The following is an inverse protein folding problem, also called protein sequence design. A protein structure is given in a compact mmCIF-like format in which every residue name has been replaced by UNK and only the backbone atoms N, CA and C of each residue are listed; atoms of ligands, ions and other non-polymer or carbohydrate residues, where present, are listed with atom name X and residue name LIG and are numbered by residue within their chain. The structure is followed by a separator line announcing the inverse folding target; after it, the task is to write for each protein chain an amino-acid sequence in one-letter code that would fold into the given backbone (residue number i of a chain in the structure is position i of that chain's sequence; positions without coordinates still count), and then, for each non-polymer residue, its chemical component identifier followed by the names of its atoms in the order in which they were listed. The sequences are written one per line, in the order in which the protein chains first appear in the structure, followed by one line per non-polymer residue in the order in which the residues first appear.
data_IF_168047223226
#
_entry.id   IF_168047223226
#
_cell.length_a   1.000
_cell.length_b   1.000
_cell.length_c   1.000
_cell.angle_alpha   90.00
_cell.angle_beta   90.00
_cell.angle_gamma   90.00
#
_symmetry.space_group_name_H-M   'P 1'
#
loop_
_entity.id
_entity.type
_entity.pdbx_description
1 polymer ?
#
# COMPACT_ATOMS: atom_id res chain seq x y z
N UNK A 1 -12.69 2.36 -21.35
CA UNK A 1 -11.26 1.37 -21.14
C UNK A 1 -10.45 2.12 -22.41
N UNK A 2 -11.28 2.64 -23.39
CA UNK A 2 -10.56 3.14 -24.71
C UNK A 2 -9.40 4.53 -24.30
N UNK A 3 -8.38 4.30 -24.35
CA UNK A 3 -7.40 5.29 -24.17
C UNK A 3 -6.61 5.09 -22.77
N UNK A 4 -7.03 4.07 -21.70
CA UNK A 4 -6.60 3.99 -20.63
C UNK A 4 -4.95 3.57 -20.96
N UNK A 5 -4.42 2.60 -21.06
CA UNK A 5 -2.84 2.57 -21.23
C UNK A 5 -1.99 3.61 -21.93
N UNK A 6 -2.67 4.41 -22.76
CA UNK A 6 -2.40 5.37 -23.22
C UNK A 6 -1.83 6.81 -21.98
N UNK A 7 -2.64 6.91 -20.93
CA UNK A 7 -3.24 7.80 -20.07
C UNK A 7 -2.06 7.05 -18.86
N UNK A 8 -2.11 5.40 -18.80
CA UNK A 8 -1.25 5.11 -17.71
C UNK A 8 0.66 5.32 -18.08
N UNK A 9 0.94 5.29 -19.70
CA UNK A 9 2.19 5.86 -20.00
C UNK A 9 2.57 7.04 -19.74
N UNK A 10 1.73 7.98 -20.34
CA UNK A 10 1.50 9.30 -19.85
C UNK A 10 1.75 9.96 -18.61
N UNK A 11 1.30 9.05 -17.48
CA UNK A 11 1.28 9.31 -16.21
C UNK A 11 2.42 8.81 -15.24
N UNK A 12 2.42 7.69 -16.12
CA UNK A 12 4.01 6.73 -15.57
C UNK A 12 5.38 8.14 -16.43
N UNK A 13 5.56 8.63 -17.48
CA UNK A 13 6.38 9.63 -18.06
C UNK A 13 6.53 10.52 -17.45
N UNK A 14 5.21 11.02 -17.16
CA UNK A 14 5.49 12.74 -16.31
C UNK A 14 6.30 12.31 -15.02
N UNK A 15 5.42 11.00 -14.28
CA UNK A 15 6.10 10.58 -12.75
C UNK A 15 7.51 10.88 -12.91
N UNK A 16 7.96 9.67 -13.74
CA UNK A 16 9.69 10.03 -13.92
C UNK A 16 10.22 10.95 -14.42
N UNK A 17 9.71 12.08 -15.15
CA UNK A 17 10.26 13.24 -15.53
C UNK A 17 9.94 14.40 -14.04
N UNK A 18 8.91 14.01 -13.51
CA UNK A 18 9.07 14.94 -12.23
C UNK A 18 10.09 14.46 -10.65
N UNK A 19 10.19 13.10 -11.28
CA UNK A 19 11.44 12.58 -9.82
C UNK A 19 13.16 12.98 -10.82
N UNK A 20 13.13 13.32 -12.12
CA UNK A 20 14.15 13.78 -12.27
C UNK A 20 14.46 15.33 -12.14
N UNK A 21 13.58 15.93 -12.13
CA UNK A 21 13.22 17.46 -11.53
C UNK A 21 13.70 17.14 -10.24
N UNK A 22 13.30 16.20 -9.33
CA UNK A 22 13.32 16.26 -7.98
C UNK A 22 15.07 15.96 -7.49
N UNK A 23 15.52 15.18 -8.08
CA UNK A 23 17.15 14.85 -8.08
C UNK A 23 17.92 16.28 -8.62
N UNK A 24 17.12 16.88 -9.17
CA UNK A 24 17.97 17.91 -9.85
C UNK A 24 18.18 19.13 -8.85
N UNK A 25 17.01 19.37 -8.73
CA UNK A 25 16.34 20.12 -7.22
C UNK A 25 17.35 19.92 -5.69
N UNK A 26 17.69 18.54 -5.56
CA UNK A 26 18.65 18.07 -4.57
C UNK A 26 19.84 18.11 -4.68
N UNK A 27 20.47 18.62 -6.11
CA UNK A 27 21.75 18.47 -6.05
C UNK A 27 22.12 20.07 -6.28
N UNK A 28 21.30 20.93 -6.48
CA UNK A 28 21.12 22.59 -6.30
C UNK A 28 20.38 23.23 -5.06
N UNK A 29 20.03 22.88 -4.44
CA UNK A 29 19.25 23.33 -3.15
C UNK A 29 19.36 22.43 -1.99
N UNK A 30 20.29 22.70 -0.68
CA UNK A 30 20.61 22.40 0.34
C UNK A 30 19.22 21.52 0.85
N UNK A 31 19.71 20.74 1.66
CA UNK A 31 18.35 20.38 2.73
C UNK A 31 17.62 20.86 3.68
N UNK A 32 16.33 20.79 3.96
CA UNK A 32 15.76 21.71 4.66
C UNK A 32 14.23 22.48 3.97
N UNK A 33 13.62 23.88 4.82
CA UNK A 33 12.64 24.18 4.19
C UNK A 33 12.65 24.92 2.80
N UNK A 34 14.05 25.39 2.18
CA UNK A 34 14.21 26.05 0.95
C UNK A 34 14.00 24.43 -0.11
N UNK A 35 14.54 23.76 0.20
CA UNK A 35 14.58 22.76 -0.84
C UNK A 35 12.67 22.16 -0.63
N UNK A 36 12.24 22.02 0.63
CA UNK A 36 10.61 21.37 0.99
C UNK A 36 9.96 22.08 -0.51
N UNK A 37 9.94 23.49 -0.25
CA UNK A 37 9.33 24.43 -0.93
C UNK A 37 9.70 24.10 -2.26
N UNK A 38 10.83 24.02 -2.89
CA UNK A 38 11.18 23.47 -4.61
C UNK A 38 10.38 22.27 -4.87
N UNK A 39 9.83 21.68 -4.02
CA UNK A 39 9.63 19.83 -3.94
C UNK A 39 7.87 20.33 -4.21
N UNK A 40 7.46 21.01 -3.90
CA UNK A 40 5.99 21.06 -3.42
C UNK A 40 5.09 21.40 -4.71
N UNK A 41 5.29 21.55 -5.57
CA UNK A 41 4.94 22.04 -7.42
C UNK A 41 5.30 20.49 -7.67
N UNK A 42 5.97 19.75 -7.47
CA UNK A 42 6.56 18.05 -7.83
C UNK A 42 5.61 17.36 -6.98
N UNK A 43 5.29 17.63 -5.90
CA UNK A 43 4.77 16.63 -4.95
C UNK A 43 2.91 16.89 -5.40
N UNK A 44 2.12 18.04 -5.53
CA UNK A 44 1.42 18.39 -6.08
C UNK A 44 1.21 17.82 -7.59
N UNK A 45 1.71 17.51 -8.60
CA UNK A 45 1.84 16.98 -9.46
C UNK A 45 1.74 15.38 -9.56
N UNK A 46 2.24 14.95 -9.06
CA UNK A 46 2.43 13.90 -8.45
C UNK A 46 0.93 13.12 -7.74
N UNK A 47 0.40 14.05 -6.98
CA UNK A 47 -1.45 13.88 -6.51
C UNK A 47 -2.19 13.72 -7.40
N UNK A 48 -1.56 14.68 -8.42
CA UNK A 48 -2.78 14.64 -9.41
C UNK A 48 -2.78 13.88 -10.54
N UNK A 49 -1.69 13.23 -10.72
CA UNK A 49 -1.51 12.36 -11.63
C UNK A 49 -2.72 11.04 -11.64
N UNK A 50 -2.62 10.43 -10.57
CA UNK A 50 -3.82 9.60 -10.71
C UNK A 50 -5.24 9.28 -11.23
N UNK A 51 -5.48 10.82 -10.92
CA UNK A 51 -7.04 11.75 -11.11
C UNK A 51 -7.34 11.50 -13.09
N UNK A 52 -5.58 10.79 -13.95
CA UNK A 52 -6.16 10.66 -15.02
C UNK A 52 -6.34 9.28 -15.33
N UNK A 53 -6.49 8.30 -14.06
CA UNK A 53 -6.98 6.82 -14.29
C UNK A 53 -8.12 6.72 -13.63
N UNK A 54 -9.11 5.98 -14.22
CA UNK A 54 -10.21 5.28 -13.85
C UNK A 54 -10.10 3.77 -13.63
N UNK A 55 -9.38 3.17 -14.25
CA UNK A 55 -9.18 1.65 -13.97
C UNK A 55 -8.97 1.46 -12.37
N UNK A 56 -9.42 0.35 -11.70
CA UNK A 56 -9.06 -0.15 -10.36
C UNK A 56 -7.47 -0.40 -10.14
N UNK A 57 -7.81 -1.42 -11.19
CA UNK A 57 -6.27 -1.95 -11.11
C UNK A 57 -4.58 -1.10 -11.54
N UNK A 58 -4.95 -0.42 -12.73
CA UNK A 58 -3.60 0.72 -12.66
C UNK A 58 -3.95 1.90 -12.21
N UNK A 59 -5.55 2.63 -11.85
CA UNK A 59 -5.43 3.73 -11.01
C UNK A 59 -5.18 3.58 -9.49
N UNK A 60 -5.79 2.58 -8.81
CA UNK A 60 -5.34 1.94 -7.97
C UNK A 60 -3.96 2.07 -7.27
N UNK A 61 -3.24 0.96 -7.75
CA UNK A 61 -1.88 0.74 -8.36
C UNK A 61 -1.15 2.37 -8.38
N UNK A 62 -1.45 2.80 -9.34
CA UNK A 62 -1.01 4.17 -9.49
C UNK A 62 -0.96 5.40 -8.62
N UNK A 63 -2.25 5.30 -7.57
CA UNK A 63 -2.41 6.18 -6.22
C UNK A 63 -1.95 6.00 -5.23
N UNK A 64 -1.60 4.21 -5.27
CA UNK A 64 -0.74 4.02 -4.01
C UNK A 64 0.26 4.79 -3.92
N UNK A 65 1.24 4.15 -5.53
CA UNK A 65 2.89 4.10 -5.36
C UNK A 65 3.20 5.75 -5.39
N UNK A 66 2.05 6.72 -6.33
CA UNK A 66 2.89 7.91 -7.15
C UNK A 66 2.05 8.98 -5.53
N UNK A 67 1.14 8.64 -5.43
CA UNK A 67 0.22 9.44 -4.35
C UNK A 67 0.53 9.46 -3.21
N UNK A 68 0.80 8.11 -2.44
CA UNK A 68 1.41 8.03 -1.17
C UNK A 68 2.70 7.82 -0.92
N UNK A 69 3.27 6.71 -1.72
CA UNK A 69 4.57 6.25 -1.68
C UNK A 69 5.75 7.06 -2.05
N UNK A 70 5.54 7.72 -2.86
CA UNK A 70 6.39 8.73 -4.07
C UNK A 70 6.27 10.37 -2.64
N UNK A 71 5.33 10.51 -2.88
CA UNK A 71 5.11 11.69 -2.01
C UNK A 71 5.74 11.89 -0.83
N UNK A 72 5.66 10.82 -0.11
CA UNK A 72 6.20 10.96 1.06
C UNK A 72 7.40 10.63 1.33
N UNK A 73 8.03 9.73 0.39
CA UNK A 73 9.74 9.52 -0.37
C UNK A 73 10.33 11.01 -0.25
N UNK A 74 9.63 11.79 -1.42
CA UNK A 74 10.17 13.50 -1.39
C UNK A 74 9.84 14.36 -0.70
N UNK A 75 8.77 14.28 0.40
CA UNK A 75 8.86 14.88 2.07
C UNK A 75 10.16 14.62 2.49
N UNK A 76 10.46 13.05 2.45
CA UNK A 76 11.74 12.65 3.65
C UNK A 76 12.89 13.63 2.94
N UNK A 77 13.15 13.58 1.78
CA UNK A 77 14.04 13.75 0.58
C UNK A 77 14.44 15.66 0.79
N UNK A 78 13.62 16.22 0.98
CA UNK A 78 13.21 17.69 1.16
C UNK A 78 14.16 17.70 2.64
N UNK A 79 14.43 17.03 3.57
CA UNK A 79 14.88 17.03 4.76
C UNK A 79 16.28 16.21 4.74
N UNK A 80 16.79 15.27 4.02
CA UNK A 80 17.92 14.76 3.74
C UNK A 80 17.50 13.52 4.35
N UNK A 81 16.27 12.94 4.26
CA UNK A 81 15.84 11.74 4.89
C UNK A 81 15.75 10.70 3.97
N UNK A 82 15.20 9.26 4.64
CA UNK A 82 14.53 8.41 3.79
C UNK A 82 15.33 7.89 2.32
N UNK A 83 14.92 7.03 1.55
CA UNK A 83 15.51 6.38 0.61
C UNK A 83 16.31 7.51 -0.43
N UNK A 84 15.98 8.10 -0.72
CA UNK A 84 16.24 9.09 -1.96
C UNK A 84 17.64 10.03 -1.54
N UNK A 85 18.00 10.22 0.31
CA UNK A 85 18.81 10.81 0.47
C UNK A 85 19.86 10.15 0.88
N UNK A 86 20.33 9.52 0.06
CA UNK A 86 21.77 8.30 0.21
C UNK A 86 23.30 9.21 0.06
N UNK A 87 24.18 8.54 0.69
CA UNK A 87 25.59 9.07 0.79
C UNK A 87 26.15 7.90 0.06
N UNK A 88 27.20 7.67 -1.24
CA UNK A 88 27.22 8.58 -2.01
C UNK A 88 25.78 8.55 -2.71
N UNK A 89 25.59 9.76 -3.59
CA UNK A 89 24.83 10.30 -3.61
C UNK A 89 23.86 8.97 -5.01
N UNK A 90 22.39 8.88 -5.06
CA UNK A 90 22.20 8.12 -6.19
C UNK A 90 22.02 8.13 -7.57
N UNK A 91 22.35 7.08 -8.28
CA UNK A 91 22.33 7.65 -10.01
C UNK A 91 20.91 7.90 -10.12
N UNK A 92 20.59 8.65 -11.29
CA UNK A 92 19.64 9.09 -11.99
C UNK A 92 18.40 7.93 -11.90
N UNK A 93 18.76 6.27 -12.38
CA UNK A 93 17.58 5.69 -12.74
C UNK A 93 17.54 4.81 -11.41
N UNK A 94 18.23 4.82 -10.44
CA UNK A 94 18.17 4.62 -9.16
C UNK A 94 17.22 5.62 -8.46
N UNK A 95 17.33 6.57 -8.83
CA UNK A 95 16.63 7.95 -7.62
C UNK A 95 14.93 7.50 -8.17
N UNK A 96 14.71 7.31 -9.50
CA UNK A 96 13.43 7.36 -10.23
C UNK A 96 12.82 6.20 -9.77
N UNK A 97 13.77 4.96 -10.07
CA UNK A 97 12.87 3.76 -9.42
C UNK A 97 12.87 3.94 -8.11
N UNK A 98 13.59 4.22 -6.93
CA UNK A 98 13.54 4.21 -6.00
C UNK A 98 11.66 5.56 -5.42
N UNK A 99 11.80 6.71 -5.86
CA UNK A 99 11.39 7.27 -6.19
C UNK A 99 9.62 6.84 -5.96
N UNK A 100 9.20 6.24 -7.33
CA UNK A 100 8.10 6.14 -8.03
C UNK A 100 7.51 4.49 -7.79
N UNK A 101 8.74 3.95 -7.11
CA UNK A 101 8.38 2.10 -7.07
C UNK A 101 8.54 1.91 -5.10
N UNK A 102 7.87 0.77 -4.86
CA UNK A 102 8.21 0.01 -3.31
C UNK A 102 9.45 -0.67 -3.61
N UNK A 103 11.04 -0.30 -3.94
CA UNK A 103 11.85 -1.02 -4.24
C UNK A 103 12.57 -0.53 -3.10
N UNK A 104 13.80 -1.77 -2.46
CA UNK A 104 15.36 -1.77 -1.63
C UNK A 104 15.95 -2.08 -2.46
N UNK A 105 17.53 -1.89 -2.68
CA UNK A 105 18.24 -2.04 -3.31
C UNK A 105 19.22 -2.52 -1.55
N UNK A 106 19.14 -4.28 -2.01
CA UNK A 106 20.57 -4.56 -1.10
C UNK A 106 21.49 -3.90 -1.36
N UNK A 107 21.78 -2.95 -0.51
CA UNK A 107 23.55 -2.73 -0.26
C UNK A 107 24.28 -3.55 0.04
N UNK A 108 25.13 -4.19 -0.92
CA UNK A 108 26.33 -5.10 -0.17
C UNK A 108 26.87 -5.26 1.18
N UNK A 109 26.40 -5.38 1.67
CA UNK A 109 26.78 -5.26 3.33
C UNK A 109 27.66 -7.13 3.72
N UNK A 110 28.58 -6.57 2.93
CA UNK A 110 29.46 -8.11 3.69
C UNK A 110 29.48 -8.15 5.15
N UNK A 111 28.59 -9.02 5.21
CA UNK A 111 28.57 -9.52 6.90
C UNK A 111 27.72 -11.08 6.36
N UNK A 112 28.41 -12.38 6.30
CA UNK A 112 28.13 -13.47 5.87
C UNK A 112 26.84 -13.86 7.19
N UNK A 113 25.67 -13.52 6.27
CA UNK A 113 24.32 -13.64 6.94
C UNK A 113 24.12 -15.10 5.67
N UNK A 114 24.09 -16.18 6.22
CA UNK A 114 23.34 -17.84 5.30
C UNK A 114 22.31 -16.73 4.04
N UNK A 115 23.18 -17.58 3.01
CA UNK A 115 22.67 -17.78 1.52
C UNK A 115 21.45 -18.23 2.06
N UNK A 116 20.39 -17.89 2.42
CA UNK A 116 18.89 -18.34 1.67
C UNK A 116 18.48 -17.87 0.58
N UNK A 117 19.41 -18.93 -0.47
CA UNK A 117 18.55 -19.04 -1.46
C UNK A 117 17.62 -19.14 -1.64
N UNK A 118 16.37 -17.77 -2.32
CA UNK A 118 14.97 -18.09 -1.71
C UNK A 118 14.59 -19.10 -2.70
N UNK A 119 14.78 -20.72 -2.68
CA UNK A 119 13.76 -21.58 -2.92
C UNK A 119 12.32 -21.18 -3.20
N UNK A 120 12.08 -21.09 -4.65
CA UNK A 120 11.38 -20.27 -4.77
C UNK A 120 9.99 -20.42 -4.00
N UNK A 121 9.57 -20.19 -2.98
CA UNK A 121 8.07 -20.10 -2.26
C UNK A 121 6.63 -19.62 -3.40
N UNK A 122 7.27 -18.91 -4.58
CA UNK A 122 6.11 -18.67 -5.39
C UNK A 122 5.73 -19.27 -6.63
N UNK A 123 5.84 -20.65 -6.69
CA UNK A 123 5.10 -21.81 -7.41
C UNK A 123 4.26 -22.58 -6.79
N UNK A 124 4.33 -22.72 -5.21
CA UNK A 124 2.42 -23.41 -4.50
C UNK A 124 2.17 -22.03 -4.09
N UNK A 125 2.40 -21.34 -3.41
CA UNK A 125 1.68 -19.97 -2.93
C UNK A 125 1.25 -19.66 -3.90
N UNK A 126 1.33 -19.01 -4.94
CA UNK A 126 0.97 -18.57 -6.35
C UNK A 126 -0.29 -19.45 -7.08
N UNK A 127 -0.14 -20.75 -6.67
CA UNK A 127 -0.81 -21.60 -7.35
C UNK A 127 -1.99 -21.37 -6.84
N UNK A 128 -1.45 -21.64 -5.07
CA UNK A 128 -2.68 -21.72 -3.91
C UNK A 128 -3.78 -21.03 -3.79
N UNK A 129 -2.97 -19.29 -4.27
CA UNK A 129 -3.93 -18.16 -4.33
C UNK A 129 -4.85 -18.36 -5.55
N UNK A 130 -4.16 -18.54 -6.73
CA UNK A 130 -4.86 -18.55 -7.58
C UNK A 130 -6.23 -19.52 -7.64
N UNK A 131 -6.10 -20.65 -7.41
CA UNK A 131 -6.90 -21.65 -7.09
C UNK A 131 -7.73 -21.28 -5.96
N UNK A 132 -7.62 -20.40 -4.69
CA UNK A 132 -8.41 -19.71 -4.28
C UNK A 132 -9.63 -18.79 -4.77
N UNK A 133 -8.99 -17.81 -5.94
CA UNK A 133 -9.32 -17.19 -6.36
C UNK A 133 -10.58 -17.42 -7.32
N UNK A 134 -10.33 -18.73 -8.10
CA UNK A 134 -10.70 -19.25 -8.67
C UNK A 134 -12.58 -20.32 -8.06
N UNK A 135 -11.82 -20.56 -6.80
CA UNK A 135 -12.79 -20.89 -5.95
C UNK A 135 -13.93 -19.79 -5.03
N UNK A 136 -13.74 -18.81 -5.19
CA UNK A 136 -14.33 -17.63 -5.08
C UNK A 136 -15.34 -17.65 -6.07
N UNK A 137 -15.18 -17.49 -7.55
CA UNK A 137 -15.91 -17.65 -8.32
C UNK A 137 -17.58 -18.27 -7.83
N UNK A 138 -17.41 -19.32 -8.13
CA UNK A 138 -18.53 -19.84 -8.08
C UNK A 138 -19.35 -19.04 -6.37
N UNK A 139 -18.56 -19.24 -5.42
CA UNK A 139 -19.62 -18.52 -4.75
C UNK A 139 -20.14 -17.24 -4.74
N UNK A 140 -19.43 -16.39 -5.77
CA UNK A 140 -20.08 -15.05 -6.06
C UNK A 140 -21.20 -15.46 -7.13
N UNK A 141 -21.29 -16.28 -7.69
CA UNK A 141 -22.60 -16.60 -7.88
C UNK A 141 -24.07 -17.01 -7.40
N UNK A 142 -23.28 -16.95 -6.34
CA UNK A 142 -24.67 -17.82 -5.35
C UNK A 142 -25.13 -16.74 -4.06
N UNK A 143 -24.30 -15.66 -4.36
CA UNK A 143 -24.08 -14.29 -2.74
C UNK A 143 -25.67 -13.86 -2.69
N UNK A 144 -26.61 -13.66 -3.64
CA UNK A 144 -28.05 -13.76 -3.03
C UNK A 144 -28.68 -14.75 -2.19
N UNK A 145 -28.00 -16.03 -2.31
CA UNK A 145 -28.30 -16.59 -1.07
C UNK A 145 -27.47 -16.89 0.42
N UNK A 146 -26.15 -15.89 0.73
CA UNK A 146 -25.49 -15.76 1.35
C UNK A 146 -25.76 -14.58 2.25
N UNK A 147 -25.54 -14.77 3.70
CA UNK A 147 -25.64 -14.08 4.36
C UNK A 147 -24.89 -12.82 4.26
N UNK A 148 -25.21 -11.56 4.16
CA UNK A 148 -24.47 -10.13 4.07
C UNK A 148 -23.10 -9.96 4.46
N UNK A 149 -22.93 -10.31 5.32
CA UNK A 149 -21.74 -10.28 6.39
C UNK A 149 -20.52 -11.58 5.58
N UNK A 150 -21.36 -12.38 5.59
CA UNK A 150 -20.31 -13.32 4.34
C UNK A 150 -19.93 -13.04 3.46
N UNK A 151 -20.59 -12.28 2.51
CA UNK A 151 -20.34 -11.61 1.09
C UNK A 151 -18.68 -10.71 1.75
N UNK A 152 -19.08 -9.69 2.49
CA UNK A 152 -18.25 -9.02 2.94
C UNK A 152 -17.12 -9.54 3.52
N UNK A 153 -17.22 -10.51 3.98
CA UNK A 153 -15.73 -10.91 4.15
C UNK A 153 -14.99 -12.12 2.85
N UNK A 154 -15.70 -12.82 2.13
CA UNK A 154 -15.39 -13.13 1.16
C UNK A 154 -14.57 -11.61 0.30
N UNK A 155 -15.18 -10.87 -0.16
CA UNK A 155 -14.66 -9.74 -0.95
C UNK A 155 -13.29 -9.24 0.22
N UNK A 156 -13.48 -9.19 1.66
CA UNK A 156 -11.89 -9.00 1.98
C UNK A 156 -11.32 -9.95 1.61
N UNK A 157 -11.31 -11.15 1.29
CA UNK A 157 -10.53 -12.25 1.10
C UNK A 157 -10.03 -12.36 -0.28
N UNK A 158 -11.19 -11.61 -1.43
CA UNK A 158 -10.61 -11.30 -2.49
C UNK A 158 -9.70 -10.10 -2.75
N UNK A 159 -10.14 -9.06 -1.74
CA UNK A 159 -8.96 -8.00 -2.06
C UNK A 159 -7.84 -8.41 -1.25
N UNK A 160 -7.61 -9.13 -0.57
CA UNK A 160 -6.17 -9.65 0.32
C UNK A 160 -5.28 -10.20 -1.03
N UNK A 161 -5.96 -11.40 -1.72
CA UNK A 161 -5.06 -12.10 -2.49
C UNK A 161 -5.20 -11.42 -3.80
N UNK A 162 -5.96 -10.57 -4.10
CA UNK A 162 -5.63 -9.30 -4.86
C UNK A 162 -4.23 -8.44 -5.58
N UNK A 163 -3.97 -7.96 -3.97
CA UNK A 163 -3.27 -7.39 -3.34
C UNK A 163 -2.09 -8.26 -3.66
N UNK A 164 -1.91 -9.41 -3.07
CA UNK A 164 -0.54 -10.03 -3.18
C UNK A 164 -0.90 -10.82 -4.66
N UNK A 165 -1.77 -10.77 -5.41
CA UNK A 165 -1.51 -10.51 -6.61
C UNK A 165 -0.20 -9.53 -7.61
N UNK A 166 -0.81 -7.93 -7.65
CA UNK A 166 -0.71 -7.01 -8.09
C UNK A 166 1.02 -6.86 -7.48
N UNK A 167 0.71 -6.82 -5.96
CA UNK A 167 1.92 -6.77 -5.87
C UNK A 167 2.98 -7.72 -6.38
N UNK A 168 3.06 -9.08 -5.83
CA UNK A 168 3.84 -9.83 -6.80
C UNK A 168 3.87 -9.97 -8.45
N UNK A 169 3.70 -9.65 -9.28
CA UNK A 169 3.16 -9.66 -10.56
C UNK A 169 4.30 -8.49 -10.90
N UNK A 170 4.00 -7.25 -9.94
CA UNK A 170 4.99 -5.84 -9.89
C UNK A 170 6.09 -6.48 -9.94
N UNK A 171 6.25 -7.58 -8.45
CA UNK A 171 7.56 -7.43 -7.75
C UNK A 171 8.26 -8.30 -9.04
N UNK A 172 7.86 -9.36 -9.73
CA UNK A 172 8.18 -10.43 -10.59
C UNK A 172 8.99 -9.40 -11.71
N UNK A 173 7.86 -8.68 -12.33
CA UNK A 173 8.31 -7.29 -13.56
C UNK A 173 9.63 -6.59 -13.00
N UNK A 174 9.89 -6.07 -12.17
CA UNK A 174 10.79 -5.17 -11.96
C UNK A 174 12.23 -5.93 -11.42
N UNK A 175 11.59 -6.88 -10.85
CA UNK A 175 12.74 -8.21 -10.70
C UNK A 175 13.63 -8.30 -12.24
N UNK A 176 12.83 -8.50 -13.37
CA UNK A 176 13.48 -9.16 -14.46
C UNK A 176 13.44 -7.77 -15.28
N UNK A 177 13.00 -6.91 -15.42
CA UNK A 177 12.96 -5.45 -16.18
C UNK A 177 14.54 -4.73 -16.08
N UNK A 178 14.28 -4.72 -14.17
CA UNK A 178 15.35 -3.43 -13.66
C UNK A 178 17.02 -4.21 -12.56
N UNK A 179 16.47 -5.78 -12.53
CA UNK A 179 17.47 -6.14 -11.57
C UNK A 179 16.62 -6.32 -10.07
N UNK A 180 16.12 -5.56 -9.77
CA UNK A 180 15.43 -4.92 -8.78
C UNK A 180 14.67 -6.04 -7.78
N UNK A 181 14.79 -6.32 -6.34
CA UNK A 181 13.70 -6.45 -5.82
C UNK A 181 12.63 -6.19 -5.04
N UNK A 182 11.62 -5.75 -5.34
CA UNK A 182 10.80 -4.89 -4.48
C UNK A 182 10.15 -5.67 -3.20
N UNK A 183 10.14 -4.71 -2.53
CA UNK A 183 9.79 -5.05 -0.66
C UNK A 183 8.82 -6.00 -0.32
N UNK A 184 8.64 -6.97 -0.16
CA UNK A 184 7.24 -7.86 0.30
C UNK A 184 6.22 -7.01 1.27
N UNK A 185 5.25 -7.11 0.40
CA UNK A 185 4.03 -5.45 1.38
C UNK A 185 3.78 -6.19 2.64
N UNK A 186 3.71 -7.97 2.41
CA UNK A 186 3.16 -8.71 3.83
C UNK A 186 3.85 -9.53 4.43
N UNK A 187 3.80 -10.42 5.41
CA UNK A 187 4.82 -11.23 5.87
C UNK A 187 3.69 -11.35 7.07
N UNK A 188 3.00 -12.71 6.42
CA UNK A 188 1.71 -13.90 7.03
C UNK A 188 0.85 -13.23 8.25
N UNK A 189 0.26 -12.01 8.02
CA UNK A 189 -0.71 -11.34 8.44
C UNK A 189 -1.77 -12.03 9.20
N UNK A 190 -1.88 -12.96 8.68
CA UNK A 190 -2.96 -13.85 9.44
C UNK A 190 -2.34 -14.81 10.47
N UNK A 191 -0.93 -14.92 11.00
CA UNK A 191 -0.23 -15.13 12.30
C UNK A 191 -0.35 -14.21 13.45
N UNK A 192 -0.45 -12.98 13.10
CA UNK A 192 -0.53 -12.12 13.93
C UNK A 192 -1.09 -12.04 15.14
N UNK A 193 -0.33 -12.18 16.54
CA UNK A 193 -0.73 -11.95 17.62
C UNK A 193 -1.37 -11.20 18.74
N UNK A 194 -0.93 -9.48 18.26
CA UNK A 194 -1.66 -8.51 18.22
C UNK A 194 -1.37 -7.26 17.23
N UNK A 195 -2.51 -6.32 17.66
CA UNK A 195 -2.65 -5.36 16.67
C UNK A 195 -1.44 -4.64 16.33
N UNK A 196 -0.50 -4.44 17.40
CA UNK A 196 0.94 -4.04 16.88
C UNK A 196 1.70 -4.57 16.10
N UNK A 197 1.75 -6.25 16.00
CA UNK A 197 2.52 -7.06 15.41
C UNK A 197 1.60 -7.14 14.04
N UNK A 198 0.95 -7.10 13.67
CA UNK A 198 -0.26 -6.61 12.47
C UNK A 198 0.08 -5.92 11.95
N UNK A 199 -0.03 -4.51 12.57
CA UNK A 199 0.05 -3.33 11.63
C UNK A 199 1.66 -2.99 11.56
N UNK A 200 2.23 -3.28 12.49
CA UNK A 200 3.90 -2.84 12.65
C UNK A 200 4.51 -4.32 11.47
N UNK A 201 4.37 -4.90 11.69
CA UNK A 201 5.22 -5.62 11.25
C UNK A 201 4.62 -6.68 10.15
N UNK A 202 3.51 -7.15 9.71
CA UNK A 202 2.92 -8.00 8.60
C UNK A 202 2.20 -7.53 7.52
N UNK A 203 1.03 -6.28 8.22
CA UNK A 203 0.51 -5.65 7.29
C UNK A 203 1.08 -4.38 6.46
N UNK A 204 1.16 -4.51 5.27
CA UNK A 204 1.72 -3.16 4.13
C UNK A 204 2.96 -2.43 5.18
N UNK A 205 4.22 -3.17 4.76
CA UNK A 205 5.30 -3.21 5.30
C UNK A 205 5.74 -1.75 4.71
N UNK A 206 5.65 -1.33 3.69
CA UNK A 206 6.14 -0.49 2.85
C UNK A 206 5.59 0.90 3.78
N UNK A 207 4.34 0.99 4.16
CA UNK A 207 3.50 2.15 4.61
C UNK A 207 4.19 2.14 5.48
N UNK A 208 4.16 1.43 6.77
CA UNK A 208 4.99 1.50 7.87
C UNK A 208 5.94 2.04 7.81
N UNK A 209 6.82 1.48 6.37
CA UNK A 209 8.04 2.28 6.79
C UNK A 209 8.33 3.48 6.50
N UNK A 210 7.31 3.88 5.67
CA UNK A 210 7.12 5.59 5.24
C UNK A 210 6.51 6.03 5.95
N UNK A 211 5.19 5.89 6.73
CA UNK A 211 5.02 6.43 7.83
C UNK A 211 5.84 6.67 8.80
N UNK A 212 6.58 6.04 9.65
CA UNK A 212 7.39 5.69 10.49
C UNK A 212 8.83 6.93 10.49
N UNK A 213 9.36 7.14 9.51
CA UNK A 213 10.12 8.73 9.36
C UNK A 213 9.17 9.50 9.06
N UNK A 214 8.65 9.25 8.20
CA UNK A 214 7.61 11.01 7.72
C UNK A 214 6.80 11.28 9.01
N UNK A 215 6.09 10.37 9.72
CA UNK A 215 5.05 10.88 11.10
C UNK A 215 5.52 10.36 12.26
N UNK A 216 5.51 9.27 12.58
CA UNK A 216 5.98 8.87 13.97
C UNK A 216 6.70 9.39 14.31
N UNK A 217 8.32 9.36 13.40
CA UNK A 217 9.32 9.96 14.18
C UNK A 217 9.72 11.32 14.63
N UNK A 218 9.45 12.31 14.05
CA UNK A 218 8.91 13.65 14.12
C UNK A 218 7.68 13.71 15.49
N UNK A 219 6.99 13.59 14.94
CA UNK A 219 5.44 13.32 16.05
C UNK A 219 5.71 12.85 17.88
N UNK A 220 7.00 11.58 17.92
CA UNK A 220 7.58 10.99 18.90
C UNK A 220 8.47 11.58 19.68
N UNK A 221 8.97 12.65 18.58
CA UNK A 221 10.27 13.50 19.45
C UNK A 221 9.83 14.71 19.52
N UNK A 222 8.89 15.29 19.13
CA UNK A 222 7.94 16.18 19.43
C UNK A 222 7.26 16.12 20.99
N UNK A 223 6.36 15.06 21.03
CA UNK A 223 5.75 14.52 22.16
C UNK A 223 6.88 14.20 23.29
N UNK A 224 7.87 13.50 23.26
CA UNK A 224 8.96 13.17 23.71
C UNK A 224 9.48 14.52 24.64
N UNK A 225 9.55 16.18 24.02
CA UNK A 225 9.23 16.80 24.78
C UNK A 225 8.56 17.48 25.85
N UNK A 226 7.30 17.06 25.21
CA UNK A 226 5.91 17.38 26.06
C UNK A 226 5.57 16.83 26.86
N UNK A 227 5.65 15.20 26.97
CA UNK A 227 4.84 14.23 27.66
C UNK A 227 5.86 13.13 28.15
N UNK A 228 7.32 13.28 27.87
CA UNK A 228 8.39 12.46 27.73
C UNK A 228 8.63 11.27 27.24
N UNK A 229 10.10 10.90 27.43
CA UNK A 229 9.88 10.02 26.22
C UNK A 229 8.97 8.26 26.42
N UNK A 230 8.40 8.18 27.61
CA UNK A 230 8.06 6.43 28.12
C UNK A 230 6.68 6.96 27.14
N UNK A 231 6.08 8.07 27.03
CA UNK A 231 4.82 8.48 26.61
C UNK A 231 4.96 8.81 24.81
N UNK A 232 5.93 9.27 24.48
CA UNK A 232 5.93 9.61 23.74
C UNK A 232 5.55 9.38 22.12
N UNK A 233 5.35 7.68 22.38
CA UNK A 233 5.07 6.91 21.14
C UNK A 233 3.49 6.55 20.96
N UNK A 234 3.09 7.01 22.29
CA UNK A 234 1.18 7.27 21.52
C UNK A 234 0.85 8.26 21.04
N UNK A 235 1.39 9.14 21.36
CA UNK A 235 0.95 10.71 20.38
C UNK A 235 1.09 10.31 19.05
N UNK A 236 2.02 9.64 18.28
CA UNK A 236 3.03 9.09 17.73
C UNK A 236 2.11 8.15 16.39
N UNK A 237 1.36 7.11 16.99
CA UNK A 237 0.79 5.92 16.62
C UNK A 237 -0.56 5.95 16.57
N UNK A 238 -1.06 7.31 17.13
CA UNK A 238 -2.19 7.98 16.47
C UNK A 238 -2.53 9.07 15.28
N UNK A 239 -1.18 9.54 15.63
CA UNK A 239 -1.25 10.40 14.29
C UNK A 239 -0.47 9.90 13.00
N UNK A 240 0.43 8.88 13.30
CA UNK A 240 1.02 7.67 11.87
C UNK A 240 -0.14 7.02 11.59
N UNK A 241 -1.81 6.50 12.31
CA UNK A 241 -2.98 6.17 12.33
C UNK A 241 -3.91 6.69 11.01
N UNK A 242 -3.67 8.04 11.74
CA UNK A 242 -4.71 9.57 10.94
C UNK A 242 -4.08 10.07 9.89
N UNK A 243 -2.62 10.01 9.61
CA UNK A 243 -2.95 10.39 8.72
C UNK A 243 -2.85 8.91 7.53
N UNK A 244 -2.23 7.86 8.12
CA UNK A 244 -3.04 6.16 6.86
C UNK A 244 -4.34 5.95 6.60
N UNK A 245 -5.01 6.95 7.50
CA UNK A 245 -6.37 7.13 7.47
C UNK A 245 -6.76 7.87 6.11
N UNK A 246 -6.71 9.18 6.15
CA UNK A 246 -6.17 10.48 5.43
C UNK A 246 -6.22 10.34 3.80
N UNK A 247 -4.67 9.15 3.82
CA UNK A 247 -4.31 8.36 2.67
C UNK A 247 -5.27 7.48 1.99
N UNK A 248 -5.82 6.81 2.94
CA UNK A 248 -6.68 5.97 2.57
C UNK A 248 -8.05 6.75 2.12
N UNK A 249 -9.02 7.50 2.29
CA UNK A 249 -10.09 8.43 2.15
C UNK A 249 -9.27 9.06 0.56
N UNK A 250 -8.07 9.36 0.47
CA UNK A 250 -7.27 9.87 -0.93
C UNK A 250 -7.51 8.79 -2.03
N UNK A 251 -6.94 7.41 -1.55
CA UNK A 251 -7.12 6.39 -2.70
C UNK A 251 -8.49 5.87 -2.30
N UNK A 252 -9.45 6.05 -1.69
CA UNK A 252 -10.60 5.65 -2.53
C UNK A 252 -11.18 6.47 -2.86
N UNK A 253 -10.88 8.51 -3.09
CA UNK A 253 -11.39 8.97 -3.88
C UNK A 253 -11.04 8.88 -5.09
N UNK A 254 -9.68 8.47 -5.62
CA UNK A 254 -9.29 7.99 -7.10
C UNK A 254 -9.88 6.23 -7.37
N UNK A 255 -10.36 5.77 -6.94
CA UNK A 255 -11.10 4.45 -7.45
C UNK A 255 -12.19 4.71 -7.37
N UNK A 256 -13.17 5.43 -6.42
CA UNK A 256 -14.31 5.77 -6.83
C UNK A 256 -14.59 6.17 -8.13
N UNK A 257 -14.05 7.28 -8.78
CA UNK A 257 -14.59 7.60 -9.43
C UNK A 257 -14.89 7.16 -10.76
N UNK A 258 -15.74 7.70 -11.19
CA UNK A 258 -16.30 6.90 -12.49
C UNK A 258 -15.82 7.70 -14.04
N UNK A 259 -15.52 9.25 -13.96
CA UNK A 259 -15.50 9.76 -15.51
C UNK A 259 -14.12 10.63 -14.94
N UNK A 260 -13.34 10.80 -15.61
CA UNK A 260 -11.56 11.50 -15.91
C UNK A 260 -11.92 12.86 -15.09
N UNK A 261 -13.26 13.65 -15.45
CA UNK A 261 -13.49 15.15 -14.73
C UNK A 261 -13.66 15.52 -13.29
N UNK A 262 -13.57 16.15 -12.54
CA UNK A 262 -13.86 16.96 -11.52
C UNK A 262 -15.29 16.39 -11.10
N UNK A 263 -15.06 15.49 -9.73
CA UNK A 263 -15.93 14.95 -9.50
C UNK A 263 -16.19 15.12 -7.42
N UNK A 264 -17.46 16.18 -7.36
CA UNK A 264 -17.43 16.37 -5.82
C UNK A 264 -17.17 15.09 -4.88
N UNK A 265 -16.11 15.29 -4.58
CA UNK A 265 -15.75 14.57 -2.99
C UNK A 265 -16.85 14.30 -2.14
N UNK A 266 -17.68 12.90 -1.97
CA UNK A 266 -18.37 12.68 -0.78
C UNK A 266 -17.37 11.85 0.09
N UNK A 267 -16.71 12.50 1.11
CA UNK A 267 -15.85 11.28 1.81
C UNK A 267 -16.44 10.79 2.76
N UNK A 268 -16.19 9.56 2.60
CA UNK A 268 -16.81 8.59 3.61
C UNK A 268 -16.58 8.39 5.26
N UNK A 269 -15.65 8.75 5.68
CA UNK A 269 -14.77 8.69 6.71
C UNK A 269 -14.99 6.98 7.24
N UNK A 270 -15.64 6.12 6.61
CA UNK A 270 -15.86 4.99 7.72
C UNK A 270 -14.10 4.34 7.53
N UNK A 271 -13.42 4.80 6.46
CA UNK A 271 -11.93 4.05 6.29
C UNK A 271 -10.93 4.91 7.24
N UNK A 272 -11.29 6.31 7.40
CA UNK A 272 -10.41 6.96 8.62
C UNK A 272 -10.75 6.37 9.99
N UNK A 273 -12.12 6.48 10.08
CA UNK A 273 -12.77 5.11 11.36
C UNK A 273 -11.91 4.45 12.08
N UNK A 274 -11.59 3.75 10.82
CA UNK A 274 -11.06 2.15 10.78
C UNK A 274 -9.74 2.20 11.62
N UNK A 275 -9.24 3.31 11.11
CA UNK A 275 -7.59 3.74 11.08
C UNK A 275 -7.58 4.34 12.95
N UNK A 276 -8.15 5.19 13.28
CA UNK A 276 -8.46 5.84 14.32
C UNK A 276 -8.58 4.88 15.00
N UNK A 277 -10.14 4.23 14.84
CA UNK A 277 -10.12 2.89 16.31
C UNK A 277 -8.62 1.81 16.18
N UNK A 278 -8.27 1.91 15.20
CA UNK A 278 -6.67 0.53 15.18
C UNK A 278 -5.89 1.24 15.87
N UNK A 279 -5.46 2.72 15.67
CA UNK A 279 -4.35 3.60 16.27
C UNK A 279 -4.62 3.31 17.96
N UNK A 280 -6.14 4.02 18.14
CA UNK A 280 -6.41 4.04 19.50
C UNK A 280 -6.14 2.47 20.05
N UNK A 281 -6.87 1.67 19.47
CA UNK A 281 -6.33 0.13 20.27
C UNK A 281 -4.95 -0.40 20.03
N UNK A 282 -4.41 -0.23 19.43
CA UNK A 282 -2.68 -0.43 19.14
C UNK A 282 -2.02 0.72 20.36
N UNK A 283 -2.41 1.50 20.50
CA UNK A 283 -2.11 2.88 21.84
C UNK A 283 -2.52 2.61 23.18
N UNK A 284 -3.55 2.22 23.09
CA UNK A 284 -3.51 1.25 24.42
C UNK A 284 -2.93 0.28 24.68
N UNK A 285 -2.89 -0.55 23.57
CA UNK A 285 -2.18 -1.92 23.91
C UNK A 285 -0.64 -1.78 23.98
N UNK A 286 -0.14 -0.50 23.70
CA UNK A 286 1.33 -0.26 23.95
C UNK A 286 1.37 0.62 25.01
N UNK A 287 0.59 1.44 25.66
CA UNK A 287 0.32 1.58 27.07
C UNK A 287 0.28 0.68 27.83
N UNK A 288 -0.89 -0.10 27.71
CA UNK A 288 -0.70 -1.51 28.47
C UNK A 288 0.32 -2.43 28.80
N UNK A 289 1.02 -2.31 28.07
CA UNK A 289 2.35 -3.39 27.43
C UNK A 289 3.92 -2.53 28.89
N UNK A 290 3.58 -0.96 28.62
CA UNK A 290 4.28 -0.37 29.32
C UNK A 290 4.05 -0.21 30.65
N UNK A 291 2.65 -0.18 30.95
CA UNK A 291 2.26 0.34 32.59
C UNK A 291 2.22 -0.83 33.26
N UNK A 292 1.91 -2.29 33.04
CA UNK A 292 1.72 -3.38 33.42
C UNK A 292 3.18 -4.13 33.90
N UNK A 293 4.20 -3.60 33.82
CA UNK A 293 5.66 -4.27 33.90
C UNK A 293 5.28 -5.83 33.12
N UNK A 294 5.56 -5.55 31.92
CA UNK A 294 5.04 -6.99 30.61
C UNK A 294 5.62 -8.45 31.00
N UNK A 295 5.92 -8.89 32.07
CA UNK A 295 6.60 -9.96 32.45
C UNK A 295 5.51 -10.76 33.22
N UNK A 296 4.54 -10.02 33.72
CA UNK A 296 3.28 -10.82 34.40
C UNK A 296 2.06 -11.22 34.41
N UNK A 297 1.55 -10.82 32.81
CA UNK A 297 0.52 -10.88 32.07
C UNK A 297 0.76 -11.05 30.72
N UNK A 298 1.22 -12.45 30.29
CA UNK A 298 1.09 -12.49 29.03
C UNK A 298 -0.40 -13.54 28.84
N UNK A 299 -1.14 -13.34 27.52
CA UNK A 299 -1.91 -14.06 27.26
C UNK A 299 -1.47 -15.28 26.48
N UNK A 300 -2.11 -17.00 26.16
CA UNK A 300 -1.35 -17.66 26.02
C UNK A 300 -1.61 -17.34 24.20
N UNK A 301 -0.80 -18.07 23.58
CA UNK A 301 -0.53 -17.38 22.01
C UNK A 301 -1.83 -17.72 21.09
N UNK A 302 -2.47 -18.88 21.28
CA UNK A 302 -4.19 -19.32 21.03
C UNK A 302 -4.57 -18.12 21.00
N UNK A 303 -4.92 -17.70 22.20
CA UNK A 303 -5.68 -16.61 22.35
C UNK A 303 -5.72 -15.14 21.87
N UNK A 304 -4.69 -15.31 22.35
CA UNK A 304 -4.26 -13.83 22.00
C UNK A 304 -3.83 -13.29 19.97
N UNK A 305 -3.88 -14.85 19.41
CA UNK A 305 -4.34 -14.60 18.20
C UNK A 305 -5.68 -14.59 17.56
N UNK A 306 -6.38 -15.60 18.13
CA UNK A 306 -8.10 -15.58 18.33
C UNK A 306 -8.68 -14.13 18.21
N UNK A 307 -8.33 -13.73 19.49
CA UNK A 307 -8.81 -12.13 19.66
C UNK A 307 -8.65 -10.94 18.80
N UNK A 308 -7.18 -10.97 18.14
CA UNK A 308 -6.30 -10.02 17.30
C UNK A 308 -7.37 -10.12 16.05
N UNK A 309 -7.19 -11.64 15.64
CA UNK A 309 -7.72 -11.93 14.19
C UNK A 309 -9.42 -11.83 13.91
N UNK A 310 -10.14 -11.97 15.04
CA UNK A 310 -11.77 -11.27 15.00
C UNK A 310 -11.58 -9.98 15.42
N UNK A 311 -11.30 -9.56 16.24
CA UNK A 311 -11.30 -7.83 16.00
C UNK A 311 -11.03 -7.51 14.71
N UNK A 312 -9.74 -7.84 13.95
CA UNK A 312 -9.17 -7.07 12.75
C UNK A 312 -10.33 -7.79 11.99
N UNK A 313 -10.95 -9.09 11.67
CA UNK A 313 -11.93 -9.10 11.34
C UNK A 313 -13.33 -8.51 11.15
N UNK A 314 -13.98 -8.25 12.35
CA UNK A 314 -14.91 -7.92 12.55
C UNK A 314 -15.13 -6.04 12.35
N UNK A 315 -14.15 -5.45 12.38
CA UNK A 315 -13.65 -4.19 12.43
C UNK A 315 -13.91 -3.48 11.05
N UNK A 316 -12.44 -5.11 10.28
CA UNK A 316 -12.42 -4.64 8.77
C UNK A 316 -14.42 -4.95 8.08
N UNK A 317 -14.74 -6.19 8.53
CA UNK A 317 -16.84 -6.12 7.74
C UNK A 317 -17.60 -4.57 7.62
N UNK A 318 -17.07 -4.66 9.43
CA UNK A 318 -17.88 -3.34 9.83
C UNK A 318 -17.97 -2.02 8.66
N UNK A 319 -16.13 -1.58 8.71
CA UNK A 319 -16.13 -0.39 8.37
C UNK A 319 -15.27 0.09 7.18
N UNK A 320 -14.34 -0.96 7.18
CA UNK A 320 -13.84 -0.34 5.68
C UNK A 320 -14.07 -1.84 4.28
N UNK A 321 -14.45 -2.87 4.53
CA UNK A 321 -15.20 -3.44 3.64
C UNK A 321 -15.98 -2.18 3.21
N UNK A 322 -17.01 -2.02 3.96
CA UNK A 322 -18.57 -1.18 3.25
C UNK A 322 -17.95 0.04 2.14
N UNK A 323 -16.90 0.38 3.19
CA UNK A 323 -16.47 1.51 2.29
C UNK A 323 -15.83 1.39 0.65
N UNK A 324 -15.17 0.06 0.72
CA UNK A 324 -14.62 -0.53 -0.91
C UNK A 324 -15.78 -0.34 -1.72
N UNK A 325 -17.07 -1.16 -0.88
CA UNK A 325 -18.12 -1.60 -1.82
C UNK A 325 -18.98 -0.19 -2.72
N UNK A 326 -18.87 0.88 -2.10
CA UNK A 326 -19.33 1.94 -1.89
C UNK A 326 -18.33 2.84 -3.36
N UNK A 327 -17.59 2.39 -3.30
CA UNK A 327 -16.48 3.19 -4.04
C UNK A 327 -16.69 1.82 -5.82
N UNK A 328 -17.59 1.04 -5.58
CA UNK A 328 -17.69 0.40 -6.81
C UNK A 328 -16.45 -0.48 -7.35
N UNK A 329 -15.68 -0.91 -6.13
CA UNK A 329 -14.29 -1.61 -6.46
C UNK A 329 -14.39 -3.07 -7.07
N UNK A 330 -15.91 -3.51 -6.49
CA UNK A 330 -15.59 -5.39 -6.78
C UNK A 330 -16.20 -5.25 -8.56
N UNK A 331 -17.59 -4.65 -8.81
CA UNK A 331 -18.17 -4.30 -10.02
C UNK A 331 -16.80 -3.83 -11.63
N UNK A 332 -16.42 -2.17 -10.48
CA UNK A 332 -14.88 -2.25 -11.55
C UNK A 332 -13.73 -3.62 -11.82
N UNK A 333 -13.89 -3.83 -10.71
CA UNK A 333 -12.43 -5.33 -10.97
C UNK A 333 -13.03 -6.20 -11.74
N UNK A 334 -14.27 -6.34 -11.76
CA UNK A 334 -14.85 -7.73 -12.42
C UNK A 334 -14.98 -7.36 -14.14
N UNK A 335 -15.34 -6.29 -14.06
CA UNK A 335 -15.56 -5.22 -15.73
C UNK A 335 -14.06 -5.39 -15.95
N UNK A 336 -13.26 -5.08 -15.90
CA UNK A 336 -11.98 -5.15 -16.29
C UNK A 336 -11.69 -6.35 -16.77
N UNK A 337 -11.50 -6.99 -15.66
CA UNK A 337 -11.34 -8.88 -16.25
C UNK A 337 -12.12 -9.18 -17.17
N UNK A 338 -13.07 -9.57 -17.09
CA UNK A 338 -14.05 -9.43 -18.32
C UNK A 338 -13.91 -9.20 -19.70
N UNK A 339 -13.86 -7.62 -19.67
CA UNK A 339 -12.96 -7.02 -21.08
C UNK A 339 -11.38 -7.99 -21.50
N UNK A 340 -10.53 -7.74 -20.64
CA UNK A 340 -9.34 -8.43 -20.79
C UNK A 340 -9.50 -9.83 -21.11
N UNK A 341 -10.72 -10.65 -20.72
CA UNK A 341 -10.82 -12.24 -20.86
C UNK A 341 -11.01 -12.28 -22.51
N UNK A 342 -12.12 -10.70 -22.51
CA UNK A 342 -13.06 -10.77 -24.20
C UNK A 342 -11.76 -10.52 -25.43
N UNK A 343 -11.02 -9.33 -24.56
CA UNK A 343 -9.75 -8.99 -25.54
C UNK A 343 -8.44 -10.18 -25.92
N UNK A 344 -8.13 -11.04 -25.34
CA UNK A 344 -7.88 -12.07 -25.53
C UNK A 344 -8.01 -13.24 -26.26
N UNK A 345 -9.49 -13.51 -26.05
CA UNK A 345 -10.56 -14.22 -26.97
C UNK A 345 -10.26 -14.10 -28.53
N UNK A 346 -10.62 -12.31 -28.74
CA UNK A 346 -10.59 -11.74 -29.88
C UNK A 346 -9.04 -11.92 -30.20
N UNK A 347 -8.01 -11.37 -29.80
CA UNK A 347 -6.95 -12.00 -30.30
C UNK A 347 -6.62 -13.33 -30.88
N UNK A 348 -7.32 -14.35 -29.73
CA UNK A 348 -6.42 -15.77 -30.27
C UNK A 348 -7.83 -16.26 -31.43
N UNK A 349 -8.98 -15.80 -31.58
CA UNK A 349 -9.81 -16.13 -32.94
C UNK A 349 -9.31 -15.30 -33.92
N UNK A 350 -8.68 -14.40 -34.05
CA UNK A 350 -7.39 -13.68 -35.14
C UNK A 350 -6.07 -14.52 -35.11
N UNK A 351 -5.60 -14.67 -34.87
CA UNK A 351 -4.38 -15.66 -34.68
C UNK A 351 -4.66 -17.09 -35.39
N UNK A 352 -6.29 -17.64 -35.37
CA UNK A 352 -6.78 -18.79 -35.61
C UNK A 352 -6.65 -18.53 -37.36
N UNK A 353 -7.54 -17.31 -37.37
CA UNK A 353 -7.78 -16.64 -38.88
C UNK A 353 -7.03 -16.47 -39.69
N UNK A 354 -5.44 -15.76 -39.15
CA UNK A 354 -4.72 -15.75 -40.04
C UNK A 354 -3.44 -16.90 -39.98
N UNK A 355 -3.54 -18.00 -39.93
CA UNK A 355 -3.20 -19.15 -39.66
C UNK A 355 -4.13 -20.02 -40.56
N UNK A 356 -5.27 -20.07 -40.93
CA UNK A 356 -5.91 -20.65 -41.69
C UNK A 356 -6.13 -19.58 -42.95
#
# INVERSE_FOLDING_TARGET
MEGEINNFIMVWSIAAATMCYCQRVGKLIPEGASRLVAIIPAVVVLLLLPLRLISVHLGGATSFFLGWLSTFKLLLFAFGKGPLSSNPPLSLPHFVSIGCLPIKFQRNTTTSSKTQTPKSPFNYASTAMIVLFALLIPLYGKKDYLHPKFVLFLYGLHMYIGLEFIFGTISITTRKLLGVELEPQFDKPYLSTSLQDFWGKRWNIVVNRVLHPTVYDPVATLAGRIIGRKWAPLPAILASFAVSGLMHELVFYYIKRETRTWEAWEPSWDATCFFLLHGACVAVEVALKKGLKAKKWRLPRVVSWLLSSVFLLYTAILMFLPALVRCHVYEKATRELTALTQFLKDVRCFGVHAFS
#
